data_IF_857922701492
#
_entry.id   IF_857922701492
#
_cell.length_a   1.000
_cell.length_b   1.000
_cell.length_c   1.000
_cell.angle_alpha   90.00
_cell.angle_beta   90.00
_cell.angle_gamma   90.00
#
_symmetry.space_group_name_H-M   'P 1'
#
loop_
_entity.id
_entity.type
_entity.pdbx_description
1 polymer ?
#
# COMPACT_ATOMS: atom_id res chain seq x y z
N UNK A 1 86.99 -12.58 7.21
CA UNK A 1 86.22 -12.15 5.44
C UNK A 1 84.96 -12.45 5.29
N UNK A 2 84.32 -13.43 5.61
CA UNK A 2 82.66 -13.80 5.05
C UNK A 2 81.91 -12.61 5.58
N UNK A 3 82.54 -12.38 7.16
CA UNK A 3 81.61 -11.23 7.91
C UNK A 3 81.58 -10.12 7.34
N UNK A 4 82.76 -9.57 6.88
CA UNK A 4 82.64 -8.19 5.55
C UNK A 4 81.88 -8.13 4.63
N UNK A 5 81.93 -9.50 3.98
CA UNK A 5 81.30 -9.72 2.80
C UNK A 5 79.04 -9.53 2.87
N UNK A 6 79.01 -9.80 4.22
CA UNK A 6 77.81 -10.22 5.14
C UNK A 6 77.09 -8.46 4.99
N UNK A 7 78.16 -7.82 5.65
CA UNK A 7 77.90 -6.76 6.13
C UNK A 7 78.12 -5.87 4.96
N UNK A 8 78.83 -5.89 4.09
CA UNK A 8 78.91 -5.07 2.85
C UNK A 8 77.17 -5.19 1.60
N UNK A 9 77.06 -6.36 2.07
CA UNK A 9 75.81 -6.84 1.31
C UNK A 9 74.45 -6.19 1.57
N UNK A 10 74.52 -6.15 3.20
CA UNK A 10 73.54 -5.52 4.07
C UNK A 10 73.68 -4.51 3.89
N UNK A 11 74.79 -3.62 3.49
CA UNK A 11 74.68 -1.83 3.70
C UNK A 11 74.33 -1.40 2.49
N UNK A 12 74.88 -2.09 0.52
CA UNK A 12 74.25 -1.76 0.00
C UNK A 12 73.00 -2.07 -0.63
N UNK A 13 72.52 -3.23 0.32
CA UNK A 13 70.64 -3.15 0.47
C UNK A 13 69.81 -2.07 1.17
N UNK A 14 70.65 -1.84 1.98
CA UNK A 14 70.05 -0.62 3.04
C UNK A 14 70.38 0.86 2.13
N UNK A 15 71.35 0.51 1.42
CA UNK A 15 71.98 1.89 0.62
C UNK A 15 70.83 2.01 -0.18
N UNK A 16 70.54 1.07 -1.17
CA UNK A 16 69.23 0.45 -2.23
C UNK A 16 68.06 1.11 -2.18
N UNK A 17 67.45 0.81 -0.74
CA UNK A 17 65.90 0.69 -0.12
C UNK A 17 66.27 1.95 0.47
N UNK A 18 67.05 2.86 0.46
CA UNK A 18 67.10 4.29 1.06
C UNK A 18 67.38 5.22 0.15
N UNK A 19 68.13 5.02 -0.88
CA UNK A 19 68.24 6.39 -1.73
C UNK A 19 67.80 5.89 -3.41
N UNK A 20 67.63 4.33 -3.58
CA UNK A 20 66.99 4.59 -4.67
C UNK A 20 65.52 4.14 -4.95
N UNK A 21 65.07 3.62 -3.78
CA UNK A 21 63.44 3.68 -3.38
C UNK A 21 62.84 4.68 -2.60
N UNK A 22 64.20 4.97 -1.93
CA UNK A 22 63.34 5.64 -0.32
C UNK A 22 62.13 6.83 -1.48
N UNK A 23 61.78 7.47 -2.47
CA UNK A 23 60.97 8.07 -2.73
C UNK A 23 59.71 6.98 -2.92
N UNK A 24 59.99 6.08 -3.31
CA UNK A 24 58.41 5.01 -3.58
C UNK A 24 58.55 4.49 -2.44
N UNK A 25 59.10 3.89 -1.07
CA UNK A 25 58.44 4.25 -0.55
C UNK A 25 57.59 5.22 0.77
N UNK A 26 58.49 6.65 0.46
CA UNK A 26 57.87 7.80 1.03
C UNK A 26 56.03 7.90 0.31
N UNK A 27 56.21 7.73 -0.89
CA UNK A 27 54.92 8.01 -1.63
C UNK A 27 53.89 6.74 -1.34
N UNK A 28 54.56 5.18 -0.96
CA UNK A 28 53.36 4.52 -0.19
C UNK A 28 53.66 4.84 1.28
N UNK A 29 54.24 4.92 2.37
CA UNK A 29 53.66 6.06 3.16
C UNK A 29 52.67 6.95 3.46
N UNK A 30 52.77 7.83 2.41
CA UNK A 30 51.87 8.78 2.09
C UNK A 30 50.59 8.63 1.78
N UNK A 31 50.65 7.27 1.05
CA UNK A 31 49.72 6.95 0.58
C UNK A 31 48.85 6.51 1.83
N UNK A 32 49.31 5.49 2.72
CA UNK A 32 48.79 5.11 3.78
C UNK A 32 48.48 5.83 4.96
N UNK A 33 48.34 7.14 5.12
CA UNK A 33 48.63 8.09 5.33
C UNK A 33 47.35 8.35 5.88
N UNK A 34 46.75 8.80 4.12
CA UNK A 34 45.57 10.05 3.83
C UNK A 34 44.33 8.60 3.84
N UNK A 35 43.60 8.85 4.43
CA UNK A 35 41.77 7.92 4.45
C UNK A 35 41.10 9.40 3.82
N UNK A 36 39.86 8.71 2.81
CA UNK A 36 38.96 9.29 2.07
C UNK A 36 37.76 8.92 3.25
N UNK A 37 37.05 9.96 3.73
CA UNK A 37 36.12 9.45 4.64
C UNK A 37 35.11 10.49 3.95
N UNK A 38 33.91 9.28 3.64
CA UNK A 38 32.45 10.31 3.18
C UNK A 38 31.49 11.51 4.29
N UNK A 39 31.41 12.24 3.83
CA UNK A 39 30.40 13.10 4.23
C UNK A 39 29.14 13.10 4.09
N UNK A 40 27.95 12.46 4.95
CA UNK A 40 26.86 12.61 4.83
C UNK A 40 25.92 13.49 4.38
N UNK A 41 25.04 13.62 3.07
CA UNK A 41 24.56 14.48 2.67
C UNK A 41 23.25 14.48 3.19
N UNK A 42 22.40 15.79 3.76
CA UNK A 42 21.59 15.72 4.41
C UNK A 42 20.28 15.30 3.60
N UNK A 43 19.51 14.35 3.95
CA UNK A 43 18.31 13.76 2.95
C UNK A 43 17.31 14.94 2.78
N UNK A 44 16.88 14.54 2.12
CA UNK A 44 15.15 15.15 1.79
C UNK A 44 14.17 15.07 2.83
N UNK A 45 13.58 16.12 2.82
CA UNK A 45 12.44 16.22 3.67
C UNK A 45 11.52 15.65 3.04
N UNK A 46 10.39 15.06 3.74
CA UNK A 46 8.82 14.45 3.07
C UNK A 46 8.05 15.34 3.45
N UNK A 47 6.87 15.79 3.20
CA UNK A 47 5.69 16.49 3.50
C UNK A 47 4.48 16.05 3.17
N UNK A 48 3.19 16.27 4.00
CA UNK A 48 2.48 16.02 3.15
C UNK A 48 1.69 17.36 2.46
N UNK A 49 0.36 17.32 1.59
CA UNK A 49 0.17 17.97 0.41
C UNK A 49 0.19 19.48 1.08
N UNK A 50 0.08 19.81 2.30
CA UNK A 50 0.00 20.98 3.09
C UNK A 50 0.93 21.38 3.92
N UNK A 51 2.58 20.84 3.28
CA UNK A 51 3.75 21.05 3.78
C UNK A 51 4.05 20.57 5.60
N UNK A 52 3.19 20.01 5.83
CA UNK A 52 3.22 19.13 6.83
C UNK A 52 4.72 18.35 6.97
N UNK A 53 5.54 18.13 7.84
CA UNK A 53 6.95 17.08 7.74
C UNK A 53 6.28 15.61 8.22
N UNK A 54 6.89 14.85 7.04
CA UNK A 54 6.03 13.55 7.44
C UNK A 54 7.77 12.80 7.89
N UNK A 55 8.63 12.79 7.48
CA UNK A 55 10.02 12.29 7.45
C UNK A 55 10.94 13.85 7.23
N UNK A 56 11.63 13.86 8.51
CA UNK A 56 12.56 15.31 8.68
C UNK A 56 13.78 14.52 9.04
N UNK A 57 14.85 15.36 8.62
CA UNK A 57 15.98 15.15 9.40
C UNK A 57 16.13 16.40 11.31
N UNK A 58 16.81 15.57 12.06
CA UNK A 58 16.52 16.50 13.24
C UNK A 58 18.14 16.48 14.03
N UNK A 59 18.41 17.39 14.59
CA UNK A 59 20.25 17.31 15.08
C UNK A 59 20.17 16.17 16.75
N UNK A 60 20.37 15.53 17.11
CA UNK A 60 20.53 14.52 18.08
C UNK A 60 21.96 14.11 18.55
N UNK A 61 22.68 14.74 19.94
CA UNK A 61 23.73 14.65 20.45
C UNK A 61 24.64 14.66 19.36
N UNK A 62 24.66 16.23 18.39
CA UNK A 62 25.67 16.76 17.54
C UNK A 62 25.37 15.95 16.11
N UNK A 63 24.65 14.75 16.31
CA UNK A 63 24.68 13.93 14.61
C UNK A 63 23.09 14.28 14.15
N UNK A 64 23.41 14.52 12.41
CA UNK A 64 21.97 14.85 11.67
C UNK A 64 21.30 13.47 11.45
N UNK A 65 20.05 13.10 11.90
CA UNK A 65 19.73 11.61 12.01
C UNK A 65 17.80 12.17 11.32
N UNK A 66 17.55 10.90 10.92
CA UNK A 66 15.98 10.97 10.02
C UNK A 66 15.54 10.58 11.47
N UNK A 67 14.28 11.27 11.34
CA UNK A 67 12.83 11.45 11.99
C UNK A 67 11.78 11.91 11.36
N UNK A 68 10.53 10.89 12.03
CA UNK A 68 9.41 10.50 11.23
C UNK A 68 8.56 11.20 12.47
N UNK A 69 8.07 12.29 12.22
CA UNK A 69 7.22 13.19 13.80
C UNK A 69 5.77 11.90 13.71
N UNK A 70 5.47 11.31 12.95
CA UNK A 70 3.83 10.65 13.06
C UNK A 70 4.11 9.00 13.13
N UNK A 71 5.47 8.52 13.19
CA UNK A 71 5.96 7.30 13.36
C UNK A 71 4.79 6.07 13.01
N UNK A 72 3.74 5.43 13.70
CA UNK A 72 2.85 4.30 13.55
C UNK A 72 1.72 4.67 12.49
N UNK A 73 1.35 6.08 12.65
CA UNK A 73 0.17 6.89 11.74
C UNK A 73 0.83 6.68 10.42
N UNK A 74 2.19 6.97 9.90
CA UNK A 74 2.48 7.29 8.17
C UNK A 74 3.78 5.94 8.22
N UNK A 75 3.95 4.94 8.82
CA UNK A 75 4.91 3.78 8.40
C UNK A 75 4.37 3.01 7.39
N UNK A 76 3.42 2.78 7.13
CA UNK A 76 3.13 2.01 5.94
C UNK A 76 3.08 2.78 4.58
N UNK A 77 3.36 4.21 4.54
CA UNK A 77 3.27 5.19 3.36
C UNK A 77 4.78 5.53 3.70
N UNK A 78 5.42 5.95 4.20
CA UNK A 78 6.58 6.42 4.08
C UNK A 78 8.06 5.39 4.42
N UNK A 79 7.73 4.24 4.98
CA UNK A 79 8.63 3.32 5.47
C UNK A 79 9.92 3.52 6.16
N UNK A 80 11.17 3.39 6.14
CA UNK A 80 12.07 3.73 6.35
C UNK A 80 13.39 3.62 6.16
N UNK A 81 14.66 3.85 6.95
CA UNK A 81 15.82 3.64 6.27
C UNK A 81 16.50 2.87 6.39
N UNK A 82 17.65 1.98 6.54
CA UNK A 82 18.23 1.33 7.03
C UNK A 82 19.55 0.89 6.28
N UNK A 83 20.78 0.25 7.13
CA UNK A 83 21.77 -0.31 6.22
C UNK A 83 21.45 -1.33 4.40
N UNK A 84 22.30 -0.91 3.71
CA UNK A 84 22.21 -1.67 2.94
C UNK A 84 22.63 -3.03 3.32
N UNK A 85 21.43 -4.28 2.44
CA UNK A 85 22.12 -4.94 2.44
C UNK A 85 22.79 -5.77 1.43
N UNK A 86 23.29 -5.23 0.48
CA UNK A 86 24.02 -5.45 -0.59
C UNK A 86 25.90 -4.54 -0.06
N UNK A 87 26.67 -6.00 0.17
CA UNK A 87 27.76 -5.62 0.52
C UNK A 87 28.78 -4.56 -0.34
N UNK A 88 28.33 -3.91 -1.76
CA UNK A 88 28.85 -3.26 -2.46
C UNK A 88 28.96 -2.04 -2.53
N UNK A 89 27.80 -1.33 -1.24
CA UNK A 89 27.92 0.33 -0.98
C UNK A 89 28.67 0.19 0.77
N UNK A 90 29.27 1.32 0.53
CA UNK A 90 30.17 1.96 1.89
C UNK A 90 28.67 1.81 3.06
N UNK A 91 29.40 0.89 4.10
CA UNK A 91 27.90 0.14 4.72
C UNK A 91 27.61 1.23 6.12
N UNK A 92 28.56 2.39 5.90
CA UNK A 92 27.81 3.53 6.71
C UNK A 92 26.62 4.16 6.27
N UNK A 93 26.47 4.59 4.71
CA UNK A 93 25.30 5.28 4.24
C UNK A 93 23.99 4.73 4.40
N UNK A 94 22.88 4.90 4.92
CA UNK A 94 21.62 4.40 5.00
C UNK A 94 21.04 4.85 3.93
N UNK A 95 20.05 3.95 3.48
CA UNK A 95 19.74 4.11 2.39
C UNK A 95 18.13 3.57 2.57
N UNK A 96 17.12 4.00 1.49
CA UNK A 96 15.58 3.70 2.20
C UNK A 96 15.06 1.90 1.57
N UNK A 97 14.83 1.64 2.89
CA UNK A 97 14.41 0.35 2.83
C UNK A 97 12.97 -0.02 2.21
N UNK A 98 12.18 0.41 2.55
CA UNK A 98 10.69 0.52 2.41
C UNK A 98 10.14 1.70 1.94
N UNK A 99 9.01 1.72 1.58
CA UNK A 99 7.85 2.87 1.52
C UNK A 99 8.13 3.96 0.30
N UNK A 100 7.92 5.17 0.88
CA UNK A 100 8.52 6.49 -0.04
C UNK A 100 9.82 7.12 -0.09
N UNK A 101 10.25 6.18 1.46
CA UNK A 101 12.38 6.53 1.01
C UNK A 101 12.68 5.07 0.70
N UNK A 102 12.41 4.12 0.10
CA UNK A 102 13.02 3.20 -0.83
C UNK A 102 12.53 3.94 -2.88
N UNK A 103 10.85 3.91 -2.55
CA UNK A 103 10.61 4.25 -3.96
C UNK A 103 11.75 5.31 -4.48
N UNK A 104 11.83 6.45 -3.93
CA UNK A 104 12.41 7.77 -4.20
C UNK A 104 14.02 8.48 -3.49
N UNK A 105 14.53 7.01 -3.32
CA UNK A 105 15.87 7.05 -2.91
C UNK A 105 17.12 7.80 -3.43
N UNK A 106 16.71 7.66 -4.62
CA UNK A 106 17.69 8.59 -5.32
C UNK A 106 17.78 10.06 -5.82
N UNK A 107 16.18 10.68 -5.41
CA UNK A 107 15.71 12.04 -4.95
C UNK A 107 16.17 12.30 -3.42
N UNK A 108 15.58 11.41 -2.71
CA UNK A 108 15.88 11.98 -1.38
C UNK A 108 17.23 11.85 -0.57
N UNK A 109 18.00 11.42 -0.90
CA UNK A 109 19.46 10.90 -0.11
C UNK A 109 20.36 11.80 -0.65
N UNK A 110 20.27 12.94 -1.96
CA UNK A 110 21.43 13.28 -1.70
C UNK A 110 23.03 12.80 -2.78
N UNK A 111 24.23 13.69 -2.58
CA UNK A 111 24.99 13.43 -2.98
C UNK A 111 25.70 13.38 -2.13
N UNK A 112 26.39 12.23 -1.48
CA UNK A 112 27.56 12.87 -0.40
C UNK A 112 28.65 13.73 -0.49
N UNK A 113 29.30 14.20 0.25
CA UNK A 113 30.72 15.07 0.51
C UNK A 113 31.70 13.84 0.40
N UNK A 114 32.99 13.86 0.27
CA UNK A 114 34.53 13.24 0.70
C UNK A 114 35.10 14.51 1.51
N UNK A 115 35.76 14.41 2.59
CA UNK A 115 36.86 14.76 3.20
C UNK A 115 37.92 13.84 3.16
N UNK A 116 38.85 14.56 2.69
CA UNK A 116 40.24 14.36 3.24
C UNK A 116 41.31 13.86 4.35
N UNK A 117 41.22 13.16 5.08
CA UNK A 117 41.80 13.36 6.53
C UNK A 117 43.55 12.78 6.33
N UNK A 118 44.58 13.58 6.63
CA UNK A 118 45.38 12.72 6.98
C UNK A 118 45.76 12.29 8.56
N UNK A 119 46.02 11.38 9.10
CA UNK A 119 46.17 10.53 10.24
C UNK A 119 47.44 10.20 10.01
N UNK A 120 47.99 10.15 11.82
CA UNK A 120 49.18 9.50 12.11
C UNK A 120 49.45 8.04 11.59
N UNK A 121 50.43 7.40 11.94
CA UNK A 121 50.46 6.19 12.25
C UNK A 121 50.11 5.43 13.64
N UNK A 122 49.68 6.18 14.55
CA UNK A 122 49.08 5.91 15.81
C UNK A 122 47.57 6.22 15.76
N UNK A 123 46.77 6.94 14.62
CA UNK A 123 45.53 7.10 13.88
C UNK A 123 45.29 8.54 14.62
N UNK A 124 46.23 9.26 15.03
CA UNK A 124 46.35 10.71 15.32
C UNK A 124 45.90 11.70 14.08
N UNK A 125 44.42 12.50 14.02
CA UNK A 125 44.20 13.07 12.81
C UNK A 125 44.66 14.21 12.73
N UNK A 126 45.51 14.42 12.06
CA UNK A 126 46.41 15.82 11.97
C UNK A 126 45.80 16.75 10.47
N UNK A 127 45.37 16.69 9.83
CA UNK A 127 44.59 17.57 9.04
C UNK A 127 43.20 17.00 8.60
N UNK A 128 42.18 17.85 8.15
CA UNK A 128 41.14 17.65 7.53
C UNK A 128 41.02 18.53 6.27
N UNK A 129 40.63 17.78 5.34
CA UNK A 129 40.13 19.00 3.93
C UNK A 129 38.95 18.63 3.31
N UNK A 130 38.51 19.53 3.69
CA UNK A 130 36.35 19.00 2.72
C UNK A 130 37.40 18.62 1.07
N UNK A 131 37.44 17.93 0.32
CA UNK A 131 37.58 17.86 -0.98
C UNK A 131 36.06 18.20 -2.09
N UNK A 132 35.05 17.40 -1.34
CA UNK A 132 33.60 17.76 -1.92
C UNK A 132 33.14 17.66 -0.92
N UNK A 133 31.79 18.81 -1.15
CA UNK A 133 30.95 19.35 0.00
C UNK A 133 30.01 18.36 -0.64
N UNK A 134 29.31 18.04 0.81
CA UNK A 134 27.61 16.91 -0.04
C UNK A 134 26.80 18.29 -0.49
N UNK A 135 25.60 17.51 -1.31
CA UNK A 135 24.85 18.40 -1.58
C UNK A 135 23.33 17.75 -1.53
N UNK A 136 22.20 18.50 -0.49
CA UNK A 136 21.11 17.80 -0.40
C UNK A 136 20.40 17.33 -0.95
N UNK A 137 19.96 16.22 -0.44
CA UNK A 137 18.57 15.55 -1.49
C UNK A 137 17.44 16.53 -1.59
N UNK A 138 16.64 16.26 -2.77
CA UNK A 138 15.06 17.05 -2.99
C UNK A 138 14.27 16.52 -1.68
N UNK A 139 13.17 17.89 -1.64
CA UNK A 139 12.58 17.60 -0.34
C UNK A 139 11.05 17.13 -1.61
N UNK A 140 10.49 15.92 -1.16
CA UNK A 140 9.36 15.65 -1.60
C UNK A 140 7.92 15.85 -1.01
N UNK A 141 7.07 16.42 -1.97
CA UNK A 141 5.50 16.69 -1.36
C UNK A 141 4.62 15.90 -1.78
N UNK A 142 3.98 14.89 -1.05
CA UNK A 142 3.19 13.92 -1.36
C UNK A 142 1.72 14.27 -1.09
N UNK A 143 0.84 13.55 -1.82
CA UNK A 143 -0.77 14.06 -2.10
C UNK A 143 -1.43 13.40 -0.54
N UNK A 144 -0.51 13.00 0.13
CA UNK A 144 -1.31 12.47 1.48
C UNK A 144 -1.59 13.83 2.15
N UNK A 145 -2.78 13.69 3.03
CA UNK A 145 -3.37 14.74 3.72
C UNK A 145 -3.60 14.25 5.45
N UNK A 146 -2.42 14.48 6.17
CA UNK A 146 -1.82 14.29 7.15
C UNK A 146 -3.27 14.14 8.52
N UNK A 147 -4.15 14.83 8.43
CA UNK A 147 -5.70 14.94 8.82
C UNK A 147 -6.47 13.76 8.46
N UNK A 148 -6.36 13.54 7.20
CA UNK A 148 -7.34 12.43 6.72
C UNK A 148 -6.32 11.10 7.35
N UNK A 149 -4.87 11.13 7.14
CA UNK A 149 -4.51 9.90 7.73
C UNK A 149 -4.53 9.67 8.72
N UNK A 150 -4.22 10.36 9.86
CA UNK A 150 -4.26 10.15 11.59
C UNK A 150 -6.11 10.07 11.60
N UNK A 151 -7.09 10.65 11.26
CA UNK A 151 -8.13 10.19 11.33
C UNK A 151 -8.68 8.49 10.77
N UNK A 152 -8.25 8.04 9.63
CA UNK A 152 -7.99 6.97 9.85
C UNK A 152 -7.54 6.12 10.11
N UNK A 153 -6.27 6.34 10.52
CA UNK A 153 -5.55 5.34 11.11
C UNK A 153 -6.34 5.44 12.78
N UNK A 154 -6.80 6.05 13.40
CA UNK A 154 -7.21 5.88 14.71
C UNK A 154 -8.44 5.30 14.72
N UNK A 155 -9.41 5.53 13.75
CA UNK A 155 -10.82 4.87 13.78
C UNK A 155 -10.39 3.54 13.32
N UNK A 156 -9.68 3.05 12.40
CA UNK A 156 -9.18 1.51 12.39
C UNK A 156 -8.85 0.88 13.55
N UNK A 157 -7.58 1.53 13.99
CA UNK A 157 -7.08 1.40 15.56
C UNK A 157 -7.89 0.80 16.68
N UNK A 158 -8.89 1.97 16.78
CA UNK A 158 -9.48 1.82 17.97
C UNK A 158 -10.86 0.23 17.72
N UNK A 159 -10.98 0.36 16.07
CA UNK A 159 -12.30 -0.70 15.84
C UNK A 159 -11.64 -1.84 16.02
N UNK A 160 -10.36 -1.88 15.86
CA UNK A 160 -9.47 -3.43 15.81
C UNK A 160 -8.72 -3.95 16.96
N UNK A 161 -8.76 -2.93 17.82
CA UNK A 161 -8.28 -2.75 19.33
C UNK A 161 -8.75 -4.05 20.16
N UNK A 162 -10.38 -4.20 20.14
CA UNK A 162 -10.99 -5.11 20.83
C UNK A 162 -11.29 -6.53 20.07
N UNK A 163 -10.46 -6.59 18.64
CA UNK A 163 -10.98 -7.86 18.34
C UNK A 163 -9.06 -8.68 17.59
N UNK A 164 -8.21 -7.73 18.38
CA UNK A 164 -6.94 -8.35 17.74
C UNK A 164 -6.67 -8.29 16.07
N UNK A 165 -7.65 -7.92 15.02
CA UNK A 165 -7.85 -8.50 13.97
C UNK A 165 -6.44 -7.02 12.69
N UNK A 166 -6.19 -7.27 11.84
CA UNK A 166 -5.73 -6.64 11.10
C UNK A 166 -6.84 -6.29 10.38
N UNK A 167 -6.29 -4.75 9.57
CA UNK A 167 -7.47 -4.20 8.84
C UNK A 167 -6.10 -3.11 8.05
N UNK A 168 -7.44 -2.59 6.51
CA UNK A 168 -6.79 -1.44 6.19
C UNK A 168 -7.85 -0.16 5.87
N UNK A 169 -7.08 0.94 5.73
CA UNK A 169 -8.52 2.36 5.25
C UNK A 169 -7.40 2.74 3.88
N UNK A 170 -8.23 3.10 2.71
CA UNK A 170 -7.60 4.03 2.06
C UNK A 170 -8.47 4.96 1.60
N UNK A 171 -8.04 5.88 0.96
CA UNK A 171 -8.81 7.07 0.60
C UNK A 171 -8.03 7.95 -0.17
N UNK A 172 -8.69 7.80 -1.48
CA UNK A 172 -8.56 8.62 -2.54
C UNK A 172 -9.02 9.11 -3.44
N UNK A 173 -8.78 10.10 -4.03
CA UNK A 173 -9.17 10.75 -4.98
C UNK A 173 -9.89 10.42 -6.11
N UNK A 174 -11.20 10.97 -6.83
CA UNK A 174 -11.32 10.11 -7.99
C UNK A 174 -10.48 9.96 -9.27
N UNK A 175 -9.63 11.24 -9.30
CA UNK A 175 -8.18 11.18 -10.19
C UNK A 175 -7.12 10.42 -9.73
N UNK A 176 -7.61 9.31 -8.47
CA UNK A 176 -6.18 9.37 -8.27
C UNK A 176 -5.10 9.98 -6.83
N UNK A 177 -5.06 10.85 -6.61
CA UNK A 177 -4.51 11.14 -5.82
C UNK A 177 -4.53 10.40 -4.53
N UNK A 178 -3.80 9.60 -4.00
CA UNK A 178 -3.76 8.94 -2.65
C UNK A 178 -3.77 9.65 -1.06
N UNK A 179 -5.01 10.32 -0.61
CA UNK A 179 -4.90 11.14 0.54
C UNK A 179 -4.16 10.53 1.85
N UNK A 180 -4.70 9.06 1.69
CA UNK A 180 -4.76 8.29 3.30
C UNK A 180 -4.25 7.02 2.49
N UNK A 181 -3.44 6.11 3.47
CA UNK A 181 -3.73 4.78 3.39
C UNK A 181 -2.62 4.27 4.63
N UNK A 182 -3.63 3.36 5.05
CA UNK A 182 -3.10 2.68 6.55
C UNK A 182 -3.78 1.23 6.50
N UNK A 183 -2.72 0.62 7.26
CA UNK A 183 -2.60 -0.70 7.36
C UNK A 183 -2.19 -0.59 8.69
N UNK A 184 -3.10 -1.42 9.66
CA UNK A 184 -2.76 -1.98 11.01
C UNK A 184 -3.37 -3.59 11.18
N UNK A 185 -2.21 -4.50 11.75
CA UNK A 185 -1.37 -3.56 12.80
C UNK A 185 -0.01 -2.73 12.18
N UNK A 186 0.50 -1.53 12.83
CA UNK A 186 1.45 -0.59 12.60
C UNK A 186 2.59 -0.86 13.31
N UNK A 187 3.81 0.14 12.86
CA UNK A 187 4.82 0.27 13.80
C UNK A 187 5.19 1.29 13.77
N UNK A 188 6.15 1.89 14.99
CA UNK A 188 6.82 3.65 14.77
C UNK A 188 8.27 3.00 13.50
N UNK A 189 8.26 3.82 12.99
CA UNK A 189 9.48 3.71 11.82
C UNK A 189 10.47 4.15 12.86
N UNK A 190 10.46 5.07 13.60
CA UNK A 190 11.69 5.15 14.17
C UNK A 190 12.67 4.21 15.41
N UNK A 191 11.79 3.25 15.44
CA UNK A 191 12.41 1.43 15.87
C UNK A 191 14.02 1.57 14.81
N UNK A 192 13.97 1.76 13.52
CA UNK A 192 14.95 1.49 12.29
C UNK A 192 16.45 2.43 12.51
N UNK A 193 15.62 3.85 13.25
CA UNK A 193 17.07 4.50 13.56
C UNK A 193 17.86 4.45 14.99
N UNK A 194 18.94 4.20 14.20
CA UNK A 194 20.31 3.98 14.99
C UNK A 194 20.26 5.46 15.82
N UNK A 195 20.22 5.31 17.47
CA UNK A 195 20.14 6.49 17.96
C UNK A 195 18.83 7.49 18.01
N UNK A 196 18.04 7.55 17.10
CA UNK A 196 16.91 7.80 16.66
C UNK A 196 15.91 7.99 17.97
N UNK A 197 15.29 9.51 18.45
CA UNK A 197 14.23 9.64 18.86
C UNK A 197 12.95 9.10 18.60
N UNK A 198 12.10 8.90 19.58
CA UNK A 198 10.69 7.75 19.56
C UNK A 198 9.81 9.26 19.21
N UNK A 199 8.64 8.60 18.41
CA UNK A 199 7.27 9.57 18.23
C UNK A 199 6.66 9.16 19.23
N UNK A 200 5.43 10.38 19.58
CA UNK A 200 4.65 10.96 20.42
C UNK A 200 3.49 9.82 19.94
N UNK A 201 3.74 9.16 18.91
CA UNK A 201 2.63 8.13 17.82
C UNK A 201 3.58 6.67 17.87
N UNK A 202 4.13 6.42 19.02
CA UNK A 202 5.02 4.97 19.09
C UNK A 202 4.05 3.95 19.28
N UNK A 203 4.41 2.56 18.33
CA UNK A 203 3.34 1.81 18.37
C UNK A 203 3.89 0.84 19.82
N UNK A 204 2.99 -0.08 19.43
CA UNK A 204 3.13 -1.22 20.44
C UNK A 204 4.60 -2.29 20.55
N UNK A 205 5.72 -1.98 19.44
CA UNK A 205 6.85 -2.86 19.52
C UNK A 205 7.28 -1.69 20.12
N UNK A 206 8.53 -2.64 21.18
CA UNK A 206 9.68 -1.62 21.96
C UNK A 206 10.76 -1.72 21.23
N UNK A 207 11.07 -2.61 19.97
CA UNK A 207 12.47 -2.68 19.10
C UNK A 207 12.28 -3.53 17.78
N UNK A 208 13.10 -3.30 17.24
CA UNK A 208 12.96 -4.37 15.74
C UNK A 208 13.04 -5.42 16.20
N UNK A 209 13.44 -6.38 17.10
CA UNK A 209 13.65 -7.83 17.22
C UNK A 209 12.24 -8.19 17.43
N UNK A 210 11.18 -7.63 18.50
CA UNK A 210 9.79 -7.53 18.66
C UNK A 210 9.11 -7.50 17.04
N UNK A 211 9.46 -6.07 16.50
CA UNK A 211 8.98 -6.21 15.21
C UNK A 211 8.63 -7.45 14.53
N UNK A 212 9.86 -7.94 13.96
CA UNK A 212 10.42 -9.14 12.95
C UNK A 212 10.31 -10.13 13.11
N UNK A 213 10.15 -10.52 14.61
CA UNK A 213 9.65 -11.63 15.13
C UNK A 213 8.02 -12.36 15.38
N UNK A 214 7.68 -11.06 15.07
CA UNK A 214 5.79 -11.36 15.16
C UNK A 214 5.20 -11.23 13.81
N UNK A 215 4.97 -12.83 13.55
CA UNK A 215 4.53 -13.61 12.63
C UNK A 215 2.58 -13.19 12.19
N UNK A 216 2.35 -13.43 13.54
CA UNK A 216 0.70 -13.49 13.42
C UNK A 216 0.34 -12.45 13.28
N UNK A 217 0.60 -11.09 13.63
CA UNK A 217 0.38 -9.80 13.65
C UNK A 217 0.52 -8.72 12.45
N UNK A 218 1.99 -9.34 11.40
CA UNK A 218 2.80 -9.20 10.25
C UNK A 218 2.33 -7.45 10.12
N UNK A 219 3.09 -6.92 10.84
CA UNK A 219 3.23 -5.23 10.60
C UNK A 219 3.57 -4.49 9.70
N UNK A 220 4.42 -5.36 8.87
CA UNK A 220 5.09 -4.86 8.56
C UNK A 220 4.70 -5.07 6.94
N UNK A 221 3.28 -6.21 6.92
CA UNK A 221 2.98 -6.19 5.30
C UNK A 221 1.61 -5.12 5.14
N UNK A 222 2.00 -4.59 4.53
CA UNK A 222 0.85 -3.73 3.72
C UNK A 222 -0.23 -4.39 3.16
N UNK A 223 -1.53 -4.46 3.74
CA UNK A 223 -3.03 -5.17 3.00
C UNK A 223 -3.58 -3.79 2.25
N UNK A 224 -3.56 -3.35 1.43
CA UNK A 224 -4.09 -2.30 0.87
C UNK A 224 -4.32 -3.00 -1.03
N UNK A 225 -4.27 -3.82 -0.79
CA UNK A 225 -4.04 -5.01 -2.19
C UNK A 225 -5.27 -5.85 -2.74
N UNK A 226 -6.60 -5.84 -1.98
CA UNK A 226 -7.09 -7.11 -2.59
C UNK A 226 -8.68 -7.15 -2.75
N UNK A 227 -9.70 -7.61 -3.99
CA UNK A 227 -10.92 -7.74 -3.67
C UNK A 227 -11.54 -7.10 -4.81
N UNK A 228 -12.75 -7.89 -5.18
CA UNK A 228 -13.04 -7.60 -6.64
C UNK A 228 -14.91 -6.99 -7.01
N UNK A 229 -15.52 -6.81 -8.71
CA UNK A 229 -16.68 -6.66 -8.74
C UNK A 229 -16.97 -6.83 -10.43
N UNK A 230 -17.92 -6.93 -11.37
CA UNK A 230 -18.37 -7.19 -12.74
C UNK A 230 -19.44 -6.85 -13.39
N UNK A 231 -19.94 -6.11 -14.49
CA UNK A 231 -21.30 -6.06 -14.95
C UNK A 231 -21.91 -6.73 -16.12
N UNK A 232 -23.40 -6.26 -16.41
CA UNK A 232 -23.37 -7.11 -17.66
C UNK A 232 -25.22 -6.81 -18.16
N UNK A 233 -26.13 -6.06 -16.92
CA UNK A 233 -27.61 -6.00 -16.79
C UNK A 233 -28.10 -4.35 -17.25
N UNK A 234 -29.66 -4.31 -17.99
CA UNK A 234 -30.10 -2.94 -18.02
C UNK A 234 -31.02 -3.25 -16.90
N UNK A 235 -31.09 -1.65 -16.40
CA UNK A 235 -31.83 -1.44 -15.68
C UNK A 235 -33.27 -1.89 -15.60
N UNK A 236 -34.10 -2.22 -16.85
CA UNK A 236 -35.26 -2.48 -16.31
C UNK A 236 -35.40 -4.02 -16.61
N UNK A 237 -34.32 -4.63 -16.12
CA UNK A 237 -34.35 -6.01 -16.20
C UNK A 237 -34.18 -6.69 -14.72
N UNK A 238 -35.77 -7.04 -15.11
CA UNK A 238 -36.05 -7.97 -13.35
C UNK A 238 -35.77 -9.96 -13.89
N UNK A 239 -34.89 -9.61 -12.19
CA UNK A 239 -35.00 -11.18 -12.12
C UNK A 239 -35.71 -11.58 -10.98
N UNK A 240 -35.93 -12.77 -10.88
CA UNK A 240 -36.81 -13.36 -10.29
C UNK A 240 -35.79 -13.77 -8.93
N UNK A 241 -35.62 -13.02 -7.42
CA UNK A 241 -35.05 -14.33 -6.23
C UNK A 241 -35.79 -14.73 -6.19
N UNK A 242 -35.30 -15.91 -6.42
CA UNK A 242 -35.78 -17.53 -5.71
C UNK A 242 -35.33 -18.25 -4.42
N UNK A 243 -34.30 -16.99 -4.07
CA UNK A 243 -33.52 -17.73 -2.96
C UNK A 243 -32.55 -18.86 -3.37
N UNK A 244 -32.37 -19.14 -4.26
CA UNK A 244 -31.42 -20.35 -4.23
C UNK A 244 -31.61 -20.74 -6.00
N UNK A 245 -29.76 -21.14 -6.69
CA UNK A 245 -30.02 -21.77 -7.89
C UNK A 245 -29.47 -23.27 -7.43
N UNK A 246 -30.36 -24.44 -7.81
CA UNK A 246 -29.45 -25.22 -7.54
C UNK A 246 -29.08 -25.90 -9.29
N UNK A 247 -28.05 -26.33 -9.40
CA UNK A 247 -27.26 -27.38 -10.05
C UNK A 247 -26.70 -28.08 -9.86
N UNK A 248 -27.32 -29.43 -10.54
CA UNK A 248 -26.77 -30.82 -10.36
C UNK A 248 -27.08 -31.38 -8.75
N UNK A 249 -26.21 -31.34 -8.33
CA UNK A 249 -25.47 -31.56 -6.49
C UNK A 249 -25.30 -30.24 -5.73
N UNK A 250 -25.27 -29.33 -6.31
CA UNK A 250 -24.63 -28.24 -5.91
C UNK A 250 -26.11 -26.95 -5.72
N UNK A 251 -25.80 -25.86 -4.68
CA UNK A 251 -26.70 -25.05 -4.40
C UNK A 251 -25.91 -23.78 -4.13
N UNK A 252 -26.40 -22.96 -4.95
CA UNK A 252 -26.25 -21.26 -4.73
C UNK A 252 -27.06 -20.58 -3.74
N UNK A 253 -27.12 -20.19 -2.49
CA UNK A 253 -28.06 -19.46 -1.95
C UNK A 253 -28.19 -17.91 -2.00
N UNK A 254 -29.12 -17.54 -1.50
CA UNK A 254 -28.51 -15.89 -1.41
C UNK A 254 -28.94 -15.82 -0.02
N UNK A 255 -28.08 -15.01 0.80
CA UNK A 255 -27.87 -14.50 2.09
C UNK A 255 -28.92 -14.10 2.89
N UNK A 256 -30.26 -13.57 2.07
CA UNK A 256 -31.25 -13.41 2.99
C UNK A 256 -32.35 -14.51 3.33
N UNK A 257 -32.29 -15.51 2.09
CA UNK A 257 -32.33 -16.70 2.77
C UNK A 257 -31.99 -17.83 3.65
N UNK A 258 -30.53 -17.94 3.59
CA UNK A 258 -29.84 -18.61 4.40
C UNK A 258 -30.12 -17.83 5.91
N UNK A 259 -30.05 -16.61 5.72
CA UNK A 259 -29.83 -16.02 7.72
C UNK A 259 -31.70 -15.80 8.11
N UNK A 260 -32.69 -14.91 7.13
CA UNK A 260 -33.83 -15.20 7.52
C UNK A 260 -34.93 -15.68 7.02
N UNK A 261 -34.76 -16.72 6.36
CA UNK A 261 -35.57 -17.84 5.37
C UNK A 261 -36.58 -16.64 4.30
N UNK A 262 -35.88 -15.80 3.77
CA UNK A 262 -36.98 -14.82 3.25
C UNK A 262 -36.11 -14.66 1.78
N UNK A 263 -36.98 -14.19 0.76
CA UNK A 263 -36.59 -13.58 -0.75
C UNK A 263 -36.97 -12.21 -0.76
N UNK A 264 -36.75 -11.61 -2.07
CA UNK A 264 -36.93 -10.28 -2.61
C UNK A 264 -37.89 -10.55 -3.61
N UNK A 265 -38.55 -11.52 -4.04
CA UNK A 265 -39.32 -11.22 -5.65
C UNK A 265 -38.69 -11.11 -6.29
N UNK A 266 -39.58 -10.31 -7.10
CA UNK A 266 -39.07 -9.35 -8.97
C UNK A 266 -37.89 -8.51 -8.04
N UNK A 267 -36.82 -8.49 -8.74
CA UNK A 267 -35.67 -7.34 -8.45
C UNK A 267 -34.72 -7.16 -9.97
N UNK A 268 -34.66 -5.50 -9.72
CA UNK A 268 -33.88 -5.08 -11.16
C UNK A 268 -32.79 -4.75 -10.52
N UNK A 269 -31.50 -4.35 -10.89
CA UNK A 269 -30.30 -4.21 -10.56
C UNK A 269 -29.75 -3.29 -9.71
N UNK A 270 -30.80 -1.93 -9.44
CA UNK A 270 -30.62 -1.26 -8.05
C UNK A 270 -31.48 -1.79 -7.20
N UNK A 271 -32.09 -2.38 -7.17
CA UNK A 271 -32.86 -2.91 -5.75
C UNK A 271 -31.67 -4.18 -5.32
N UNK A 272 -30.78 -4.70 -6.29
CA UNK A 272 -30.00 -6.14 -6.66
C UNK A 272 -28.90 -5.40 -6.10
N UNK A 273 -28.16 -4.18 -6.15
CA UNK A 273 -27.21 -3.74 -5.74
C UNK A 273 -27.29 -3.28 -4.23
N UNK A 274 -28.34 -2.27 -3.94
CA UNK A 274 -28.99 -2.19 -2.80
C UNK A 274 -29.27 -3.14 -1.58
N UNK A 275 -29.45 -4.09 -1.92
CA UNK A 275 -29.46 -5.45 -1.13
C UNK A 275 -28.49 -6.18 -1.23
N UNK A 276 -27.64 -6.28 -2.07
CA UNK A 276 -26.41 -7.22 -2.64
C UNK A 276 -26.92 -8.66 -2.63
N UNK A 277 -27.74 -8.38 -3.96
CA UNK A 277 -28.73 -9.98 -4.09
C UNK A 277 -27.78 -11.19 -4.78
N UNK A 278 -27.55 -12.10 -4.34
CA UNK A 278 -26.42 -13.40 -4.99
C UNK A 278 -27.13 -13.54 -6.44
N UNK A 279 -28.86 -14.57 -6.40
CA UNK A 279 -29.30 -14.53 -7.41
C UNK A 279 -29.45 -13.67 -8.73
N UNK A 280 -29.20 -12.65 -8.66
CA UNK A 280 -29.05 -11.53 -9.64
C UNK A 280 -27.85 -11.88 -9.81
N UNK A 281 -27.05 -11.78 -9.21
CA UNK A 281 -25.76 -11.73 -9.60
C UNK A 281 -24.82 -12.67 -10.87
N UNK A 282 -25.42 -14.08 -10.09
CA UNK A 282 -25.58 -15.14 -10.51
C UNK A 282 -26.34 -15.31 -12.35
N UNK A 283 -27.20 -15.03 -12.15
CA UNK A 283 -27.88 -14.85 -12.98
C UNK A 283 -27.38 -13.50 -14.49
N UNK A 284 -27.09 -12.24 -14.33
CA UNK A 284 -25.93 -11.95 -14.35
C UNK A 284 -24.79 -12.00 -15.37
N UNK A 285 -24.27 -12.99 -14.44
CA UNK A 285 -23.02 -13.56 -14.96
C UNK A 285 -22.84 -14.90 -15.92
N UNK A 286 -24.12 -15.64 -15.60
CA UNK A 286 -24.68 -16.23 -16.43
C UNK A 286 -25.04 -15.80 -17.84
N UNK A 287 -25.20 -14.93 -18.37
CA UNK A 287 -26.45 -13.82 -19.50
C UNK A 287 -24.86 -13.13 -20.19
N UNK A 288 -23.64 -12.59 -19.10
CA UNK A 288 -22.50 -12.15 -19.65
C UNK A 288 -21.11 -13.29 -20.27
N UNK A 289 -21.74 -14.35 -19.57
CA UNK A 289 -20.66 -15.17 -19.89
C UNK A 289 -19.28 -15.05 -19.31
N UNK A 290 -18.64 -16.10 -19.14
CA UNK A 290 -16.97 -15.76 -18.29
C UNK A 290 -16.17 -15.09 -18.98
N UNK A 291 -16.41 -14.97 -20.30
CA UNK A 291 -15.04 -14.45 -21.02
C UNK A 291 -15.36 -13.14 -20.64
N UNK A 292 -16.31 -12.33 -21.08
CA UNK A 292 -17.26 -11.13 -20.96
C UNK A 292 -16.77 -10.57 -19.64
N UNK A 293 -17.21 -11.48 -18.70
CA UNK A 293 -16.40 -11.37 -16.94
C UNK A 293 -15.19 -11.04 -16.96
N UNK A 294 -14.29 -11.67 -17.40
CA UNK A 294 -13.11 -11.50 -17.06
C UNK A 294 -13.07 -10.55 -17.71
N UNK A 295 -13.00 -10.45 -19.01
CA UNK A 295 -12.55 -8.79 -19.94
C UNK A 295 -13.13 -7.64 -19.20
N UNK A 296 -14.09 -7.68 -18.53
CA UNK A 296 -14.48 -6.03 -17.91
C UNK A 296 -13.98 -5.98 -16.51
N UNK A 297 -13.69 -7.23 -16.10
CA UNK A 297 -12.88 -6.70 -14.46
C UNK A 297 -11.66 -6.42 -14.77
N UNK A 298 -10.53 -7.09 -15.62
CA UNK A 298 -9.54 -6.78 -16.03
C UNK A 298 -9.32 -5.13 -16.65
N UNK A 299 -10.01 -5.06 -17.53
CA UNK A 299 -10.42 -3.45 -18.17
C UNK A 299 -10.56 -2.33 -16.87
N UNK A 300 -11.25 -2.70 -15.75
CA UNK A 300 -11.47 -2.33 -14.85
C UNK A 300 -10.43 -2.27 -13.67
N UNK A 301 -9.19 -3.17 -13.99
CA UNK A 301 -7.94 -2.82 -13.50
C UNK A 301 -7.75 -3.68 -12.41
N UNK A 302 -8.51 -5.36 -12.19
CA UNK A 302 -8.25 -5.89 -11.65
C UNK A 302 -7.52 -6.94 -12.47
N UNK A 303 -6.62 -7.87 -11.64
CA UNK A 303 -5.84 -9.03 -12.30
C UNK A 303 -4.26 -8.02 -12.88
N UNK A 304 -4.49 -6.85 -12.51
CA UNK A 304 -3.00 -6.22 -13.04
C UNK A 304 -2.54 -5.14 -11.88
N UNK A 305 -1.69 -4.64 -12.10
CA UNK A 305 -0.90 -3.68 -11.08
C UNK A 305 -1.91 -2.58 -10.96
N UNK A 306 -2.36 -1.98 -9.97
CA UNK A 306 -2.63 -0.02 -10.41
C UNK A 306 -1.58 0.53 -11.00
N UNK A 307 -0.17 0.67 -10.50
CA UNK A 307 0.62 1.34 -10.83
C UNK A 307 0.99 2.31 -9.74
N UNK A 308 0.84 1.93 -8.32
CA UNK A 308 1.17 3.23 -7.46
C UNK A 308 2.31 2.97 -7.36
N UNK A 309 2.98 4.45 -7.19
CA UNK A 309 4.21 4.55 -7.01
C UNK A 309 4.33 4.33 -4.98
N UNK A 310 4.37 3.13 -4.80
CA UNK A 310 5.23 2.72 -3.69
C UNK A 310 5.72 1.39 -4.38
N UNK A 311 6.47 0.38 -3.70
CA UNK A 311 7.27 -0.82 -3.47
C UNK A 311 6.17 -2.02 -3.46
N UNK A 312 6.21 -2.98 -3.95
CA UNK A 312 5.69 -4.57 -3.09
C UNK A 312 4.10 -4.38 -3.82
N UNK A 313 3.76 -3.74 -4.80
CA UNK A 313 2.53 -4.46 -5.63
C UNK A 313 2.20 -5.37 -5.89
N UNK A 314 1.15 -6.32 -5.28
CA UNK A 314 0.61 -7.38 -5.98
C UNK A 314 -0.60 -6.84 -6.75
N UNK A 315 -0.26 -7.77 -7.96
CA UNK A 315 -1.59 -7.89 -9.49
C UNK A 315 -2.71 -8.98 -8.56
N UNK A 316 -3.20 -9.00 -7.72
CA UNK A 316 -4.32 -9.67 -7.05
C UNK A 316 -3.90 -10.98 -8.04
N UNK A 317 -5.13 -11.62 -8.72
CA UNK A 317 -5.44 -12.88 -9.44
C UNK A 317 -6.96 -12.90 -9.94
N UNK A 318 -7.19 -13.14 -11.50
CA UNK A 318 -7.64 -12.95 -12.12
C UNK A 318 -8.37 -14.43 -12.75
N UNK A 319 -8.78 -15.19 -12.31
CA UNK A 319 -8.90 -16.57 -12.44
C UNK A 319 -10.12 -16.62 -14.00
N UNK A 320 -9.44 -17.52 -14.89
CA UNK A 320 -10.10 -17.78 -16.36
C UNK A 320 -10.18 -19.14 -16.41
N UNK A 321 -11.37 -19.91 -17.58
CA UNK A 321 -11.37 -21.13 -17.78
C UNK A 321 -10.16 -21.59 -18.30
N UNK A 322 -8.66 -21.55 -19.05
CA UNK A 322 -7.64 -21.09 -19.44
C UNK A 322 -7.04 -21.68 -18.04
N UNK A 323 -6.89 -21.02 -17.09
CA UNK A 323 -6.07 -21.13 -16.13
C UNK A 323 -6.75 -22.64 -14.93
N UNK A 324 -7.77 -22.60 -15.02
CA UNK A 324 -8.27 -23.68 -14.27
C UNK A 324 -7.96 -24.97 -14.72
N UNK A 325 -7.88 -24.94 -16.06
CA UNK A 325 -7.96 -26.55 -16.81
C UNK A 325 -6.17 -26.39 -16.89
N UNK A 326 -5.42 -25.71 -16.86
CA UNK A 326 -3.73 -25.65 -16.52
C UNK A 326 -3.29 -26.14 -15.40
N UNK A 327 -4.12 -25.69 -14.51
CA UNK A 327 -3.47 -25.74 -13.33
C UNK A 327 -3.90 -27.14 -12.23
N UNK A 328 -5.29 -27.40 -12.39
CA UNK A 328 -6.04 -28.38 -11.64
C UNK A 328 -6.58 -29.72 -12.91
N UNK A 329 -6.17 -29.36 -14.17
CA UNK A 329 -7.40 -30.37 -15.08
C UNK A 329 -8.58 -30.54 -15.38
N UNK A 330 -9.12 -29.30 -14.78
CA UNK A 330 -10.80 -29.31 -14.29
C UNK A 330 -10.84 -28.38 -15.59
N UNK A 331 -12.49 -28.46 -16.43
CA UNK A 331 -12.92 -27.53 -16.99
C UNK A 331 -13.74 -26.74 -15.91
N UNK A 332 -14.15 -25.65 -16.70
CA UNK A 332 -15.06 -24.13 -16.26
C UNK A 332 -16.12 -24.58 -16.03
N UNK A 333 -16.57 -24.24 -15.25
CA UNK A 333 -18.54 -25.17 -14.74
C UNK A 333 -19.16 -23.54 -14.46
N UNK A 334 -20.61 -23.97 -15.04
CA UNK A 334 -21.65 -22.45 -14.83
C UNK A 334 -21.44 -21.80 -12.91
N UNK A 335 -21.03 -23.17 -12.30
CA UNK A 335 -20.83 -22.93 -10.60
C UNK A 335 -19.41 -21.72 -10.44
N UNK A 336 -18.59 -21.54 -11.26
CA UNK A 336 -17.39 -21.04 -11.02
C UNK A 336 -18.24 -19.63 -11.54
N UNK A 337 -18.36 -19.67 -12.55
CA UNK A 337 -18.82 -18.31 -12.92
C UNK A 337 -20.10 -18.00 -12.04
N UNK A 338 -20.70 -18.21 -11.51
CA UNK A 338 -21.43 -17.89 -10.20
C UNK A 338 -20.65 -17.05 -9.46
N UNK A 339 -19.77 -17.70 -8.73
CA UNK A 339 -19.15 -17.38 -7.47
C UNK A 339 -18.20 -16.52 -7.93
N UNK A 340 -17.81 -16.30 -9.39
CA UNK A 340 -16.90 -15.09 -9.69
C UNK A 340 -17.94 -13.69 -10.01
N UNK A 341 -19.55 -14.14 -10.52
CA UNK A 341 -19.88 -12.97 -10.64
C UNK A 341 -20.67 -12.30 -9.12
N UNK A 342 -20.11 -12.95 -7.91
CA UNK A 342 -20.41 -12.35 -6.93
C UNK A 342 -18.98 -12.01 -5.88
N UNK A 343 -17.87 -11.94 -6.76
CA UNK A 343 -16.75 -11.56 -6.38
C UNK A 343 -16.16 -12.64 -5.41
N UNK A 344 -16.59 -13.90 -5.33
CA UNK A 344 -16.09 -14.78 -4.60
C UNK A 344 -15.06 -16.13 -5.57
N UNK A 345 -14.81 -17.23 -4.77
CA UNK A 345 -14.25 -18.34 -5.54
C UNK A 345 -12.30 -18.19 -5.55
N UNK A 346 -12.26 -18.57 -6.72
CA UNK A 346 -10.63 -18.30 -6.74
C UNK A 346 -10.12 -16.87 -7.14
N UNK A 347 -10.99 -15.50 -7.21
CA UNK A 347 -10.57 -14.28 -7.26
C UNK A 347 -9.35 -13.81 -6.27
N UNK A 348 -8.51 -13.18 -6.24
CA UNK A 348 -8.27 -11.94 -5.71
C UNK A 348 -7.99 -10.81 -6.07
N UNK A 349 -8.26 -9.85 -5.53
CA UNK A 349 -7.94 -8.75 -5.64
C UNK A 349 -7.21 -7.81 -4.59
N UNK A 350 -6.95 -6.35 -4.82
CA UNK A 350 -6.12 -5.60 -3.64
C UNK A 350 -7.32 -4.39 -3.34
N UNK A 351 -7.32 -4.19 -1.61
CA UNK A 351 -7.99 -3.42 -1.70
C UNK A 351 -7.77 -1.79 -2.40
N UNK A 352 -6.67 -1.41 -3.13
CA UNK A 352 -6.31 -0.47 -3.90
C UNK A 352 -6.62 -0.75 -5.12
N UNK A 353 -7.04 -2.21 -5.78
CA UNK A 353 -8.05 -2.12 -7.27
C UNK A 353 -9.47 -2.07 -6.72
N UNK A 354 -9.55 -2.20 -5.62
CA UNK A 354 -11.11 -1.88 -5.72
C UNK A 354 -11.67 -0.42 -4.86
N UNK A 355 -10.62 -0.17 -4.25
CA UNK A 355 -10.75 1.30 -4.57
C UNK A 355 -10.95 2.26 -5.72
N UNK A 356 -9.95 1.66 -6.72
CA UNK A 356 -9.40 2.34 -7.91
C UNK A 356 -10.66 2.09 -9.06
N UNK A 357 -11.10 1.12 -8.99
CA UNK A 357 -12.50 0.11 -9.63
C UNK A 357 -13.37 0.96 -9.34
N UNK A 358 -13.67 1.06 -8.06
CA UNK A 358 -14.96 2.14 -7.51
C UNK A 358 -14.88 3.65 -8.15
N UNK A 359 -13.92 4.12 -7.96
CA UNK A 359 -13.88 5.53 -9.14
C UNK A 359 -13.71 5.69 -10.27
N UNK A 360 -13.19 4.30 -10.83
CA UNK A 360 -13.65 4.38 -12.24
C UNK A 360 -14.57 3.56 -12.65
N UNK A 361 -15.77 3.13 -11.38
CA UNK A 361 -17.14 3.17 -11.87
C UNK A 361 -18.12 4.30 -11.99
N UNK A 362 -17.81 5.11 -11.21
CA UNK A 362 -18.14 6.48 -10.47
C UNK A 362 -17.99 7.31 -11.54
N UNK A 363 -16.80 7.42 -12.14
CA UNK A 363 -16.40 8.40 -13.27
C UNK A 363 -16.53 8.62 -14.39
N UNK A 364 -16.33 6.65 -14.95
CA UNK A 364 -15.94 6.43 -16.13
C UNK A 364 -14.28 5.98 -16.84
N UNK A 365 -13.71 6.56 -15.67
CA UNK A 365 -12.18 6.68 -15.78
C UNK A 365 -11.37 6.16 -15.25
N UNK A 366 -9.96 4.98 -15.73
CA UNK A 366 -9.55 4.64 -15.01
C UNK A 366 -8.17 5.28 -14.48
N UNK A 367 -7.91 5.54 -13.50
CA UNK A 367 -6.30 5.99 -13.33
C UNK A 367 -5.65 5.54 -12.16
N UNK A 368 -4.13 5.47 -12.49
CA UNK A 368 -3.40 5.25 -11.71
C UNK A 368 -3.13 6.01 -10.71
N UNK A 369 -2.99 5.39 -9.14
CA UNK A 369 -2.75 6.03 -7.61
C UNK A 369 -1.87 6.74 -8.03
N UNK A 370 -1.18 7.98 -7.18
CA UNK A 370 -0.10 8.20 -7.00
C UNK A 370 0.21 8.88 -5.27
N UNK A 371 1.04 9.00 -4.71
CA UNK A 371 1.16 9.68 -3.44
C UNK A 371 2.26 10.93 -3.94
N UNK A 372 2.69 11.13 -5.40
CA UNK A 372 3.38 12.00 -5.41
C UNK A 372 3.41 12.93 -6.98
N UNK A 373 3.02 13.32 -7.07
CA UNK A 373 2.53 14.27 -8.30
C UNK A 373 1.16 13.70 -9.06
N UNK A 374 0.95 13.95 -9.91
CA UNK A 374 -0.32 13.60 -10.90
C UNK A 374 -0.59 12.09 -11.49
N UNK A 375 -1.52 11.97 -11.18
CA UNK A 375 -2.22 10.25 -12.03
C UNK A 375 -2.18 10.64 -13.53
N UNK A 376 -1.92 9.33 -14.08
CA UNK A 376 -2.06 9.08 -15.15
C UNK A 376 -3.77 8.29 -15.77
N UNK A 377 -4.42 8.49 -16.58
CA UNK A 377 -6.00 8.33 -16.40
C UNK A 377 -6.43 7.87 -17.89
N UNK A 378 -7.33 6.96 -18.01
CA UNK A 378 -7.80 6.24 -19.14
C UNK A 378 -9.11 6.73 -19.02
N UNK A 379 -9.81 6.72 -20.54
CA UNK A 379 -11.26 6.89 -20.36
C UNK A 379 -11.51 5.27 -21.02
N UNK A 380 -12.45 4.90 -20.05
CA UNK A 380 -13.25 3.17 -20.32
C UNK A 380 -14.32 3.34 -21.31
N UNK A 381 -14.72 4.33 -21.82
CA UNK A 381 -15.99 4.44 -22.17
C UNK A 381 -17.05 4.04 -21.74
N UNK A 382 -17.65 4.00 -20.80
CA UNK A 382 -18.18 3.34 -19.63
C UNK A 382 -19.96 3.98 -20.65
N UNK A 383 -20.91 3.36 -20.51
CA UNK A 383 -22.40 3.80 -21.28
C UNK A 383 -22.63 4.83 -19.81
N UNK A 384 -23.04 6.08 -19.98
CA UNK A 384 -23.40 6.65 -18.86
C UNK A 384 -24.89 6.28 -18.46
N UNK A 385 -25.89 6.31 -18.86
CA UNK A 385 -26.53 5.34 -18.49
C UNK A 385 -26.78 3.90 -17.21
N UNK A 386 -25.73 3.13 -17.72
CA UNK A 386 -25.34 2.15 -17.21
C UNK A 386 -24.80 2.60 -15.66
N UNK A 387 -23.37 3.69 -15.74
CA UNK A 387 -23.04 4.50 -14.75
C UNK A 387 -23.87 5.16 -13.95
N UNK A 388 -24.91 5.83 -14.32
CA UNK A 388 -25.85 6.35 -13.67
C UNK A 388 -27.00 5.27 -12.88
N UNK A 389 -27.49 3.98 -13.25
CA UNK A 389 -27.94 2.91 -12.54
C UNK A 389 -27.24 2.10 -11.65
N UNK A 390 -25.62 2.01 -11.78
CA UNK A 390 -25.08 1.32 -10.66
C UNK A 390 -24.53 2.14 -9.66
N UNK A 391 -24.85 3.66 -9.76
CA UNK A 391 -24.75 4.75 -8.76
C UNK A 391 -25.94 4.79 -8.40
N UNK A 392 -26.79 4.43 -8.51
CA UNK A 392 -28.27 4.92 -7.86
C UNK A 392 -29.03 3.61 -7.29
N UNK A 393 -27.80 2.66 -7.66
CA UNK A 393 -27.81 0.98 -6.73
C UNK A 393 -27.42 1.57 -5.34
N UNK A 394 -25.60 1.86 -5.50
CA UNK A 394 -24.82 2.21 -4.57
C UNK A 394 -25.11 3.39 -3.50
N UNK A 395 -25.91 3.97 -3.89
CA UNK A 395 -26.94 5.10 -3.16
C UNK A 395 -27.84 4.20 -2.49
N UNK A 396 -28.93 3.60 -3.14
CA UNK A 396 -29.80 2.77 -2.37
C UNK A 396 -29.07 1.72 -0.72
N UNK A 397 -27.99 1.52 -1.56
CA UNK A 397 -27.10 0.65 -0.56
C UNK A 397 -26.93 1.47 0.98
N UNK A 398 -26.86 2.87 1.03
CA UNK A 398 -26.29 3.72 2.01
C UNK A 398 -27.88 4.78 2.60
N UNK A 399 -28.87 3.93 2.01
CA UNK A 399 -30.11 4.39 2.48
C UNK A 399 -30.49 3.74 3.56
N UNK A 400 -31.99 4.31 3.87
CA UNK A 400 -32.56 3.41 4.54
C UNK A 400 -33.71 2.08 3.63
N UNK A 401 -33.08 0.55 4.42
CA UNK A 401 -33.39 -0.50 3.39
C UNK A 401 -32.26 -1.23 2.49
N UNK A 402 -31.21 -0.12 2.90
CA UNK A 402 -29.68 -1.20 2.29
C UNK A 402 -28.77 -1.80 3.13
N UNK A 403 -27.72 -2.10 2.37
CA UNK A 403 -26.68 -3.23 3.11
C UNK A 403 -25.95 -2.50 4.52
N UNK A 404 -25.91 -0.70 4.15
CA UNK A 404 -25.04 -0.40 4.93
C UNK A 404 -25.59 0.59 6.05
N UNK A 405 -26.24 0.12 7.27
CA UNK A 405 -27.01 0.60 7.97
C UNK A 405 -26.49 1.57 9.04
N UNK A 406 -25.06 1.64 9.10
CA UNK A 406 -24.43 2.52 9.48
C UNK A 406 -24.15 4.37 9.12
N UNK A 407 -24.41 3.91 7.76
CA UNK A 407 -24.46 4.94 6.91
C UNK A 407 -25.62 5.73 6.59
N UNK A 408 -27.00 5.25 6.89
CA UNK A 408 -28.26 5.53 6.56
C UNK A 408 -28.50 7.14 7.03
N UNK A 409 -27.61 8.10 8.38
CA UNK A 409 -27.81 9.35 8.21
C UNK A 409 -26.85 9.81 7.10
N UNK A 410 -26.09 9.61 6.16
CA UNK A 410 -26.00 10.12 4.84
C UNK A 410 -26.70 9.80 3.93
N UNK A 411 -27.53 8.99 3.49
CA UNK A 411 -28.63 8.27 2.73
C UNK A 411 -28.78 9.30 1.66
N UNK A 412 -28.78 9.54 0.26
CA UNK A 412 -29.10 10.26 -0.83
C UNK A 412 -27.68 11.32 -0.88
N UNK A 413 -26.86 11.18 -0.16
CA UNK A 413 -25.44 12.10 -0.04
C UNK A 413 -23.74 11.34 -0.49
N UNK A 414 -24.12 10.20 -0.31
CA UNK A 414 -23.03 9.27 -0.51
C UNK A 414 -23.44 8.42 -1.35
N UNK A 415 -22.20 7.17 -2.21
CA UNK A 415 -22.71 5.90 -2.67
C UNK A 415 -21.89 4.75 -1.85
N UNK A 416 -22.46 3.26 -1.74
CA UNK A 416 -21.30 2.85 -0.93
C UNK A 416 -21.59 0.82 -1.60
N UNK A 417 -20.65 0.05 -0.63
CA UNK A 417 -21.41 -1.13 -1.19
C UNK A 417 -20.53 -1.27 -0.57
N UNK A 418 -21.41 -2.68 0.37
CA UNK A 418 -20.95 -3.69 1.24
C UNK A 418 -20.49 -4.75 1.23
N UNK A 419 -19.33 -5.81 1.17
CA UNK A 419 -18.87 -6.96 1.07
C UNK A 419 -18.47 -7.77 2.13
N UNK A 420 -18.63 -9.42 2.19
CA UNK A 420 -18.28 -10.29 2.93
C UNK A 420 -17.49 -11.10 1.91
N UNK A 421 -16.62 -11.11 2.15
CA UNK A 421 -15.55 -11.89 1.27
C UNK A 421 -15.50 -13.74 2.48
N UNK A 422 -15.67 -14.67 1.61
CA UNK A 422 -14.95 -16.05 2.55
C UNK A 422 -13.79 -16.13 2.64
N UNK A 423 -13.14 -16.68 3.13
CA UNK A 423 -11.70 -17.18 3.07
C UNK A 423 -11.69 -18.51 3.98
N UNK A 424 -11.36 -19.18 2.75
CA UNK A 424 -11.26 -20.44 3.31
C UNK A 424 -11.94 -21.51 3.55
N UNK A 425 -12.12 -22.41 4.83
CA UNK A 425 -13.19 -23.34 5.20
C UNK A 425 -14.28 -22.55 6.05
N UNK A 426 -14.87 -23.68 6.44
CA UNK A 426 -16.38 -23.16 7.05
C UNK A 426 -16.27 -22.85 8.23
N UNK A 427 -15.15 -22.81 8.84
CA UNK A 427 -14.55 -22.21 10.42
C UNK A 427 -13.90 -21.01 10.56
N UNK A 428 -13.71 -20.18 9.18
CA UNK A 428 -13.29 -19.30 9.09
C UNK A 428 -13.91 -17.82 8.72
N UNK A 429 -14.18 -16.59 9.80
CA UNK A 429 -14.54 -15.52 9.66
C UNK A 429 -14.27 -15.04 8.48
N UNK A 430 -15.37 -14.69 7.79
CA UNK A 430 -15.28 -14.04 6.30
C UNK A 430 -14.54 -12.33 6.50
N UNK A 431 -14.23 -12.04 5.35
CA UNK A 431 -13.88 -10.75 5.54
C UNK A 431 -14.63 -9.41 5.54
N UNK A 432 -14.55 -8.41 5.94
CA UNK A 432 -15.44 -7.22 6.03
C UNK A 432 -14.79 -6.37 5.09
N UNK A 433 -15.41 -6.16 4.41
CA UNK A 433 -15.76 -5.12 3.27
C UNK A 433 -16.08 -3.78 2.83
N UNK A 434 -15.96 -2.63 2.77
CA UNK A 434 -16.91 -1.70 2.51
C UNK A 434 -16.11 -0.63 1.50
N UNK A 435 -16.45 -0.16 0.50
CA UNK A 435 -16.27 0.75 -0.38
C UNK A 435 -17.27 1.92 -0.79
N UNK A 436 -16.73 3.04 -0.62
CA UNK A 436 -17.67 4.15 -0.25
C UNK A 436 -17.27 5.53 -1.18
N UNK A 437 -18.10 6.42 -1.81
CA UNK A 437 -17.93 7.45 -2.87
C UNK A 437 -18.44 8.74 -1.99
N UNK A 438 -17.26 9.80 -1.31
CA UNK A 438 -18.29 10.36 -0.90
C UNK A 438 -18.15 11.90 -1.96
N UNK A 439 -19.16 12.39 -2.67
CA UNK A 439 -19.10 13.26 -3.45
C UNK A 439 -18.65 14.98 -2.75
N UNK A 440 -17.37 15.70 -3.44
CA UNK A 440 -16.98 16.82 -3.08
C UNK A 440 -17.09 17.73 -4.40
N UNK A 441 -17.66 18.84 -3.85
CA UNK A 441 -17.88 19.46 -5.18
C UNK A 441 -19.30 18.97 -6.27
N UNK A 442 -18.65 20.04 -7.16
CA UNK A 442 -19.39 19.52 -8.58
C UNK A 442 -18.49 18.80 -9.53
N UNK A 443 -17.40 18.66 -9.92
CA UNK A 443 -16.08 17.87 -10.44
C UNK A 443 -16.33 16.34 -10.19
N UNK A 444 -16.91 15.58 -10.58
CA UNK A 444 -16.30 14.02 -10.16
C UNK A 444 -14.88 13.67 -9.95
N UNK A 445 -14.01 14.23 -10.19
CA UNK A 445 -12.79 14.06 -10.14
C UNK A 445 -11.96 14.29 -8.89
N UNK A 446 -13.34 15.05 -8.52
CA UNK A 446 -12.35 15.91 -6.85
C UNK A 446 -12.87 14.82 -5.78
N UNK A 447 -14.34 14.08 -6.23
CA UNK A 447 -14.75 12.92 -5.31
C UNK A 447 -13.89 12.11 -4.60
N UNK A 448 -14.12 11.84 -3.39
CA UNK A 448 -13.17 10.94 -2.29
C UNK A 448 -13.66 9.59 -2.42
N UNK A 449 -12.88 8.40 -2.69
CA UNK A 449 -13.27 7.65 -2.58
C UNK A 449 -12.41 6.47 -1.47
N UNK A 450 -13.35 5.89 -0.93
CA UNK A 450 -12.91 5.67 0.90
C UNK A 450 -13.28 3.91 0.88
N UNK A 451 -12.09 3.14 0.74
CA UNK A 451 -12.41 1.79 1.14
C UNK A 451 -11.36 1.25 2.22
N UNK A 452 -12.63 0.65 2.77
CA UNK A 452 -12.00 -0.46 3.80
C UNK A 452 -12.33 -1.88 4.25
N UNK A 453 -10.83 -2.80 4.16
CA UNK A 453 -11.43 -3.96 4.83
C UNK A 453 -10.52 -4.02 5.93
N UNK A 454 -11.05 -5.55 6.56
CA UNK A 454 -11.46 -5.79 8.42
C UNK A 454 -10.83 -7.34 7.55
N UNK A 455 -9.77 -7.89 8.10
CA UNK A 455 -9.62 -9.07 8.06
C UNK A 455 -10.30 -10.44 8.21
N UNK A 456 -10.73 -10.91 8.16
CA UNK A 456 -11.64 -11.65 9.37
C UNK A 456 -12.58 -11.45 10.57
N UNK A 457 -13.24 -10.12 9.70
CA UNK A 457 -13.97 -9.11 10.19
C UNK A 457 -15.53 -9.56 10.37
N UNK A 458 -15.84 -10.34 9.96
CA UNK A 458 -17.26 -10.61 9.86
C UNK A 458 -17.73 -10.02 8.43
N UNK A 459 -18.99 -9.69 8.79
CA UNK A 459 -19.88 -8.68 8.12
C UNK A 459 -19.61 -7.20 7.74
N UNK A 460 -18.98 -6.67 6.66
CA UNK A 460 -18.89 -5.38 5.86
C UNK A 460 -19.61 -4.66 6.89
N UNK A 461 -21.37 -4.42 6.63
CA UNK A 461 -22.20 -3.71 7.58
C UNK A 461 -21.89 -3.33 8.69
N UNK A 462 -21.31 -4.35 9.81
CA UNK A 462 -21.31 -4.47 11.28
C UNK A 462 -19.97 -3.59 12.17
N UNK A 463 -18.74 -3.89 10.60
CA UNK A 463 -17.60 -3.82 10.96
C UNK A 463 -16.65 -2.83 10.32
N UNK A 464 -17.11 -2.97 8.42
CA UNK A 464 -16.22 -1.99 8.19
C UNK A 464 -16.59 -0.60 7.56
N UNK A 465 -18.76 -0.48 7.66
CA UNK A 465 -18.82 0.47 7.40
C UNK A 465 -18.85 1.70 8.69
N UNK A 466 -18.95 1.00 10.27
CA UNK A 466 -18.88 2.20 10.86
C UNK A 466 -17.31 3.03 10.95
N UNK A 467 -16.52 2.03 10.53
CA UNK A 467 -15.03 2.67 9.73
C UNK A 467 -14.90 3.44 9.03
N UNK A 468 -15.55 3.41 8.26
CA UNK A 468 -15.55 4.10 6.82
C UNK A 468 -16.32 5.30 7.09
N UNK A 469 -17.65 5.29 8.14
CA UNK A 469 -18.31 6.37 8.54
C UNK A 469 -17.42 7.75 9.08
N UNK A 470 -16.41 7.40 9.73
CA UNK A 470 -15.86 8.60 10.33
C UNK A 470 -14.96 8.98 9.30
N UNK A 471 -14.88 8.64 7.83
CA UNK A 471 -14.24 9.52 7.09
C UNK A 471 -15.54 10.82 6.44
N UNK A 472 -16.88 10.82 6.56
CA UNK A 472 -17.69 10.80 6.34
C UNK A 472 -17.63 12.68 6.58
N UNK A 473 -17.39 13.32 7.92
CA UNK A 473 -16.96 14.10 8.08
C UNK A 473 -16.05 15.40 7.84
N UNK A 474 -14.98 14.28 6.85
CA UNK A 474 -13.76 15.25 6.71
C UNK A 474 -13.98 15.79 5.40
N UNK A 475 -15.05 15.30 4.25
CA UNK A 475 -15.49 15.77 3.23
C UNK A 475 -16.83 16.31 3.02
N UNK A 476 -17.57 16.14 3.66
CA UNK A 476 -18.97 16.17 3.57
C UNK A 476 -19.87 17.15 4.87
N UNK A 477 -19.65 18.46 4.45
CA UNK A 477 -19.82 19.44 5.01
C UNK A 477 -21.69 19.73 5.03
#
# INVERSE_FOLDING_TARGET
MILILLFAVGFSRVFFLTVFMGGHFTDLAKGNMVRVEFIEAKRGVITDKNGKNIAMNIENDGKVVRFYPFGEVTAGVVGYIGKPTDSGVNGDILVGISGLESQYQKRLAGTPGETVVEETAQGTRRTEMVRKSPVPGENLVTNLDLSVQQTAFLALKNALEKTGKSGVVLVTTVDGKVLALVSVPSYDTNLFIADGKRSDFGGEFKDVESLLSNTEKKPLFNRALSGDFAPGITKDTLIADSGEIVIGAYRFGNWLLDKYGQTEGQINVVKAIARSNDIFFYKAGEALGIDNLVKWSEKLGLGEKTGIDLPGESSGFMPSPYWREKTFGEKWFLGNTYHLAIGQGDLMATPLQINMMTAAVVSGIKCSPRLVGASTCVDLKINETNRKTVLEGMQAVCSTGGTAFPLYSYGGKIYCKTGTAQKGGEDTMPNAWLTMVIPVGNNVKDWVVVTVLVEEGGEGSAVAAPIAKEMVPLFLK
#
